data_IF_264098453508
#
_entry.id   IF_264098453508
#
_cell.length_a   1.000
_cell.length_b   1.000
_cell.length_c   1.000
_cell.angle_alpha   90.00
_cell.angle_beta   90.00
_cell.angle_gamma   90.00
#
_symmetry.space_group_name_H-M   'P 1'
#
loop_
_entity.id
_entity.type
_entity.pdbx_description
1 polymer ?
#
# COMPACT_ATOMS: atom_id res chain seq x y z
N UNK A 1 5.87 23.62 9.40
CA UNK A 1 6.12 23.87 11.01
C UNK A 1 5.29 22.40 11.55
N UNK A 2 5.18 20.87 11.13
CA UNK A 2 4.83 20.15 11.82
C UNK A 2 6.15 18.79 12.44
N UNK A 3 7.45 19.21 11.90
CA UNK A 3 8.75 18.30 12.98
C UNK A 3 9.53 18.78 13.69
N UNK A 4 8.79 19.49 14.07
CA UNK A 4 9.67 19.88 15.92
C UNK A 4 9.29 19.51 16.95
N UNK A 5 8.13 19.16 17.38
CA UNK A 5 7.95 18.77 18.28
C UNK A 5 8.04 17.68 19.16
N UNK A 6 8.71 16.71 18.14
CA UNK A 6 8.98 15.43 18.79
C UNK A 6 10.49 15.38 19.74
N UNK A 7 11.29 16.00 19.77
CA UNK A 7 12.95 16.68 20.35
C UNK A 7 12.20 16.27 22.02
N UNK A 8 11.62 16.27 22.17
CA UNK A 8 11.55 16.27 24.26
C UNK A 8 10.78 15.48 24.73
N UNK A 9 10.98 14.61 25.50
CA UNK A 9 10.07 13.82 26.57
C UNK A 9 9.79 12.30 25.41
N UNK A 10 9.70 11.08 26.53
CA UNK A 10 9.52 9.90 25.90
C UNK A 10 7.68 9.51 25.87
N UNK A 11 7.11 10.37 24.68
CA UNK A 11 5.88 10.39 25.02
C UNK A 11 6.43 8.94 23.86
N UNK A 12 5.00 8.36 24.01
CA UNK A 12 5.05 6.51 23.46
C UNK A 12 4.09 7.17 22.24
N UNK A 13 4.97 7.06 21.00
CA UNK A 13 3.88 7.21 19.72
C UNK A 13 2.56 6.19 19.69
N UNK A 14 1.66 6.79 20.54
CA UNK A 14 0.18 5.60 19.88
C UNK A 14 0.37 5.25 18.30
N UNK A 15 0.10 4.37 18.23
CA UNK A 15 -0.11 3.90 16.65
C UNK A 15 -1.14 4.69 16.45
N UNK A 16 -1.93 5.21 17.04
CA UNK A 16 -2.65 6.06 16.71
C UNK A 16 -2.23 7.62 15.69
N UNK A 17 -1.62 8.05 16.88
CA UNK A 17 -0.62 9.30 16.22
C UNK A 17 0.00 8.56 14.70
N UNK A 18 0.69 8.02 14.87
CA UNK A 18 2.19 7.47 13.94
C UNK A 18 0.82 6.89 12.96
N UNK A 19 0.05 6.43 13.15
CA UNK A 19 -1.37 6.09 11.45
C UNK A 19 -1.48 7.26 10.85
N UNK A 20 -1.66 8.73 11.76
CA UNK A 20 -2.28 9.71 11.55
C UNK A 20 -1.13 10.54 10.35
N UNK A 21 -0.29 10.57 11.24
CA UNK A 21 0.95 11.44 10.18
C UNK A 21 1.34 10.26 9.55
N UNK A 22 1.65 9.25 9.15
CA UNK A 22 1.97 8.48 7.69
C UNK A 22 0.42 8.62 6.91
N UNK A 23 -0.39 8.55 7.12
CA UNK A 23 -1.66 9.15 6.21
C UNK A 23 -1.37 10.57 5.52
N UNK A 24 -1.12 11.24 6.62
CA UNK A 24 -1.43 12.97 6.28
C UNK A 24 0.20 13.03 5.15
N UNK A 25 0.81 13.22 5.58
CA UNK A 25 2.46 12.54 4.53
C UNK A 25 2.02 11.77 3.31
N UNK A 26 1.88 10.84 3.48
CA UNK A 26 1.55 9.85 2.28
C UNK A 26 0.71 10.68 1.19
N UNK A 27 -0.61 11.18 1.76
CA UNK A 27 -1.33 11.97 1.09
C UNK A 27 -0.94 13.65 0.45
N UNK A 28 -0.32 13.94 0.78
CA UNK A 28 0.59 14.93 0.50
C UNK A 28 2.04 15.26 -0.30
N UNK A 29 2.62 13.52 -0.55
CA UNK A 29 3.22 13.45 -1.20
C UNK A 29 4.59 13.55 -1.10
N UNK A 30 4.54 13.65 0.18
CA UNK A 30 5.70 13.70 1.55
C UNK A 30 6.50 12.88 2.03
N UNK A 31 6.43 11.71 1.12
CA UNK A 31 6.81 9.94 1.37
C UNK A 31 7.59 9.38 2.12
N UNK A 32 8.57 10.54 2.02
CA UNK A 32 10.20 10.16 3.11
C UNK A 32 9.79 10.72 4.30
N UNK A 33 8.48 11.61 4.75
CA UNK A 33 8.48 12.30 6.30
C UNK A 33 7.50 10.95 6.23
N UNK A 34 6.60 10.42 5.38
CA UNK A 34 5.66 9.44 5.94
C UNK A 34 6.75 8.24 6.19
N UNK A 35 7.52 7.74 5.78
CA UNK A 35 8.78 6.47 5.93
C UNK A 35 9.49 6.77 7.60
N UNK A 36 9.70 7.85 7.37
CA UNK A 36 10.15 8.58 8.45
C UNK A 36 9.37 8.47 10.34
N UNK A 37 7.85 9.03 9.99
CA UNK A 37 6.86 8.39 11.34
C UNK A 37 6.96 7.04 11.42
N UNK A 38 6.98 6.18 10.09
CA UNK A 38 6.55 4.66 10.29
C UNK A 38 7.73 4.28 11.20
N UNK A 39 8.91 4.63 10.83
CA UNK A 39 10.44 3.73 11.48
C UNK A 39 10.05 4.29 12.76
N UNK A 40 9.60 5.33 13.58
CA UNK A 40 9.88 5.97 14.84
C UNK A 40 8.43 5.39 15.44
N UNK A 41 7.71 4.81 14.91
CA UNK A 41 7.07 3.53 15.56
C UNK A 41 7.46 2.36 16.37
N UNK A 42 6.96 2.28 17.52
CA UNK A 42 7.10 1.16 18.39
C UNK A 42 6.65 -0.19 17.69
N UNK A 43 5.17 0.24 17.74
CA UNK A 43 4.18 -1.14 17.40
C UNK A 43 3.79 -0.74 15.91
N UNK A 44 3.28 -1.42 14.87
CA UNK A 44 2.58 -0.97 13.63
C UNK A 44 1.90 -2.05 13.75
N UNK A 45 0.56 -1.69 13.11
CA UNK A 45 -0.18 -2.23 12.47
C UNK A 45 -1.32 -2.24 11.27
N UNK A 46 -2.05 -3.15 10.57
CA UNK A 46 -2.66 -3.52 9.36
C UNK A 46 -2.02 -2.02 8.38
N UNK A 47 -3.27 -0.64 9.21
CA UNK A 47 -3.26 0.37 8.94
C UNK A 47 -2.12 1.21 8.33
N UNK A 48 -0.59 1.01 9.57
CA UNK A 48 0.83 1.86 9.49
C UNK A 48 1.34 1.34 7.96
N UNK A 49 1.26 -0.01 7.98
CA UNK A 49 2.06 -1.04 6.47
C UNK A 49 0.99 -0.18 5.18
N UNK A 50 -0.68 -0.65 5.47
CA UNK A 50 -1.58 -0.34 3.86
C UNK A 50 -1.25 1.30 3.50
N UNK A 51 -1.03 2.24 4.60
CA UNK A 51 -1.04 3.84 4.55
C UNK A 51 -0.15 3.95 3.85
N UNK A 52 1.46 3.28 3.86
CA UNK A 52 2.60 3.03 3.19
C UNK A 52 2.63 2.97 1.67
N UNK A 53 2.51 1.58 2.22
CA UNK A 53 1.96 1.00 0.30
C UNK A 53 1.22 1.89 0.10
N UNK A 54 -0.18 2.15 0.02
CA UNK A 54 -0.92 2.95 -0.79
C UNK A 54 0.09 4.25 -1.41
N UNK A 55 1.02 4.65 -0.55
CA UNK A 55 2.04 5.88 -0.20
C UNK A 55 2.09 6.17 -1.70
N UNK A 56 3.14 4.58 -1.74
CA UNK A 56 4.45 4.20 -2.86
C UNK A 56 3.11 3.97 -4.20
N UNK A 57 2.33 3.05 -4.07
CA UNK A 57 1.27 3.08 -5.06
C UNK A 57 1.09 3.90 -5.91
N UNK A 58 -0.08 4.91 -5.26
CA UNK A 58 -0.19 6.23 -5.95
C UNK A 58 0.94 6.96 -6.58
N UNK A 59 2.27 7.08 -6.30
CA UNK A 59 3.78 7.76 -6.53
C UNK A 59 4.19 6.77 -7.91
N UNK A 60 3.55 5.70 -8.30
CA UNK A 60 3.91 4.88 -9.46
C UNK A 60 5.24 3.70 -9.55
N UNK A 61 5.13 3.53 -7.62
CA UNK A 61 6.55 3.06 -7.07
C UNK A 61 6.01 1.62 -6.63
N UNK A 62 5.49 0.58 -7.55
CA UNK A 62 5.19 -0.24 -7.22
C UNK A 62 6.24 -1.51 -7.01
N UNK A 63 7.73 -1.03 -6.96
CA UNK A 63 9.00 -2.11 -6.24
C UNK A 63 8.64 -1.27 -5.00
N UNK A 64 8.43 -0.56 -4.26
CA UNK A 64 8.47 -0.27 -2.86
C UNK A 64 7.55 -0.35 -2.67
N UNK A 65 6.33 -0.32 -3.02
CA UNK A 65 5.21 -0.45 -2.46
C UNK A 65 5.23 -2.41 -2.21
N UNK A 66 5.70 -3.37 -3.05
CA UNK A 66 5.68 -4.40 -3.15
C UNK A 66 6.46 -5.04 -1.62
N UNK A 67 7.67 -4.19 -1.45
CA UNK A 67 8.93 -4.79 -0.46
C UNK A 67 8.32 -4.24 0.94
N UNK A 68 7.52 -3.16 1.21
CA UNK A 68 6.61 -2.82 1.98
C UNK A 68 5.61 -4.15 2.08
N UNK A 69 5.05 -4.68 1.50
CA UNK A 69 4.19 -5.70 1.27
C UNK A 69 4.73 -6.92 1.90
N UNK A 70 5.67 -7.18 1.24
CA UNK A 70 6.58 -8.49 1.58
C UNK A 70 7.80 -8.32 2.98
N UNK A 71 7.44 -7.17 3.61
CA UNK A 71 8.17 -7.15 4.49
C UNK A 71 6.82 -7.04 5.80
N UNK A 72 5.49 -6.44 5.71
CA UNK A 72 4.43 -6.53 6.34
C UNK A 72 4.24 -8.14 6.32
N UNK A 73 4.15 -8.96 5.44
CA UNK A 73 3.80 -10.85 5.70
C UNK A 73 5.16 -11.17 6.43
N UNK A 74 5.93 -10.37 6.70
CA UNK A 74 7.34 -11.38 6.73
C UNK A 74 7.64 -11.38 8.94
N UNK A 75 6.83 -9.81 8.90
CA UNK A 75 6.27 -9.40 10.78
C UNK A 75 4.87 -10.23 10.81
N UNK A 76 4.41 -10.78 9.93
CA UNK A 76 3.12 -11.45 10.21
C UNK A 76 2.01 -10.92 10.67
N UNK A 77 1.84 -9.57 9.97
CA UNK A 77 1.11 -9.07 9.42
C UNK A 77 -0.13 -9.17 8.44
N UNK A 78 -1.28 -9.76 8.57
CA UNK A 78 -1.40 -9.99 7.76
C UNK A 78 -2.52 -8.60 6.50
N UNK A 79 -2.01 -8.73 5.41
CA UNK A 79 -2.72 -7.43 4.58
C UNK A 79 -3.87 -7.63 4.59
N UNK A 80 -4.63 -6.79 4.07
CA UNK A 80 -6.15 -6.64 4.30
C UNK A 80 -6.76 -6.41 2.74
N UNK A 81 -7.91 -6.06 2.96
CA UNK A 81 -8.70 -6.19 1.14
C UNK A 81 -7.99 -4.55 0.82
N UNK A 82 -7.99 -3.21 1.52
CA UNK A 82 -7.06 -2.06 1.35
C UNK A 82 -6.04 -1.91 0.65
N UNK A 83 -4.97 -3.06 1.23
CA UNK A 83 -3.64 -3.11 0.60
C UNK A 83 -3.48 -3.89 -0.95
N UNK A 84 -4.53 -5.23 -0.92
CA UNK A 84 -4.43 -5.61 -2.64
C UNK A 84 -5.20 -4.23 -3.47
N UNK A 85 -6.18 -3.75 -3.24
CA UNK A 85 -6.50 -2.44 -4.02
C UNK A 85 -5.38 -1.40 -3.93
N UNK A 86 -4.93 -1.48 -3.54
CA UNK A 86 -3.41 -0.08 -3.45
C UNK A 86 -2.26 -0.60 -4.82
N UNK A 87 -2.05 -1.80 -4.20
CA UNK A 87 -1.49 -2.76 -5.18
C UNK A 87 -1.62 -3.05 -6.71
N UNK A 88 -3.34 -3.37 -6.61
CA UNK A 88 -3.68 -3.40 -7.80
C UNK A 88 -3.82 -2.30 -8.82
N UNK A 89 -4.08 -1.33 -8.00
CA UNK A 89 -3.80 0.15 -8.73
C UNK A 89 -3.08 0.61 -9.19
N UNK A 90 -1.70 0.53 -8.22
CA UNK A 90 -0.45 0.50 -8.61
C UNK A 90 0.19 -0.43 -9.88
N UNK A 91 -0.29 -1.18 -9.86
CA UNK A 91 0.13 -2.20 -11.16
C UNK A 91 -0.62 -1.62 -12.35
N UNK A 92 -2.33 -1.53 -12.60
CA UNK A 92 -2.83 -0.59 -13.15
C UNK A 92 -1.94 0.58 -13.90
N UNK A 93 -1.74 1.55 -13.01
CA UNK A 93 -0.91 2.58 -13.32
C UNK A 93 0.61 2.59 -14.17
N UNK A 94 0.76 1.37 -13.53
CA UNK A 94 2.56 1.28 -14.03
C UNK A 94 2.75 0.10 -14.97
N UNK A 95 1.55 -0.41 -15.41
CA UNK A 95 0.84 -1.22 -16.89
C UNK A 95 1.92 -3.13 -16.12
N UNK A 96 2.27 -3.06 -15.05
CA UNK A 96 2.46 -4.27 -14.45
C UNK A 96 1.29 -5.65 -14.67
N UNK A 97 0.87 -5.96 -15.74
CA UNK A 97 -0.79 -6.96 -15.56
C UNK A 97 -0.09 -8.27 -15.11
N UNK A 98 0.83 -8.76 -14.93
CA UNK A 98 1.31 -10.20 -14.91
C UNK A 98 1.51 -10.17 -13.21
N UNK A 99 1.76 -8.89 -12.49
CA UNK A 99 2.09 -8.38 -11.45
C UNK A 99 0.62 -8.45 -10.96
N UNK A 100 0.04 -7.60 -11.01
CA UNK A 100 -1.40 -7.52 -10.76
C UNK A 100 -2.23 -8.79 -11.05
N UNK A 101 -2.09 -9.71 -11.84
CA UNK A 101 -2.77 -11.06 -11.97
C UNK A 101 -2.61 -11.81 -10.76
N UNK A 102 -0.86 -11.89 -10.42
CA UNK A 102 -0.36 -12.67 -9.23
C UNK A 102 -0.85 -11.82 -8.29
N UNK A 103 -1.04 -10.72 -7.72
CA UNK A 103 -1.28 -10.26 -6.44
C UNK A 103 -2.91 -10.35 -6.72
N UNK A 104 -3.94 -10.86 -7.46
CA UNK A 104 -5.53 -10.56 -7.35
C UNK A 104 -5.55 -12.08 -6.84
N UNK A 105 -4.80 -12.97 -7.59
CA UNK A 105 -4.82 -14.52 -7.12
C UNK A 105 -4.34 -14.72 -5.53
N UNK A 106 -3.47 -13.86 -5.18
CA UNK A 106 -2.74 -14.36 -3.50
C UNK A 106 -3.90 -13.65 -2.86
N UNK A 107 -4.55 -12.34 -3.37
CA UNK A 107 -5.88 -11.91 -2.35
C UNK A 107 -6.60 -12.98 -2.05
N UNK A 108 -7.23 -13.75 -3.22
CA UNK A 108 -8.25 -14.47 -3.34
C UNK A 108 -7.64 -15.93 -2.67
N UNK A 109 -6.88 -17.01 -3.21
CA UNK A 109 -6.69 -17.61 -2.89
C UNK A 109 -5.49 -18.24 -1.23
N UNK A 110 -4.47 -17.06 -1.32
CA UNK A 110 -3.76 -16.97 0.41
C UNK A 110 -4.81 -16.33 1.14
N UNK A 111 -5.50 -15.17 0.69
CA UNK A 111 -5.92 -14.75 1.92
C UNK A 111 -7.50 -14.89 1.88
N UNK A 112 -8.14 -15.46 1.32
CA UNK A 112 -9.80 -15.24 1.60
C UNK A 112 -10.44 -14.38 1.13
N UNK A 113 -9.92 -13.71 0.69
CA UNK A 113 -10.52 -11.69 0.04
C UNK A 113 -11.30 -12.01 -0.96
N UNK A 114 -12.62 -11.60 -0.89
CA UNK A 114 -13.50 -11.57 -1.97
C UNK A 114 -13.20 -10.46 -2.79
N UNK A 115 -13.42 -10.44 -3.90
CA UNK A 115 -12.97 -9.62 -4.72
C UNK A 115 -14.27 -8.53 -5.08
N UNK A 116 -14.22 -7.10 -5.08
CA UNK A 116 -15.09 -6.19 -4.99
C UNK A 116 -15.01 -5.83 -6.41
N UNK A 117 -15.87 -4.41 -6.85
CA UNK A 117 -16.12 -3.65 -7.99
C UNK A 117 -14.36 -3.05 -8.20
N UNK A 118 -13.99 -2.45 -7.25
CA UNK A 118 -12.79 -1.85 -7.35
C UNK A 118 -11.74 -2.50 -7.80
N UNK A 119 -11.45 -3.89 -7.13
CA UNK A 119 -10.62 -5.03 -7.74
C UNK A 119 -10.65 -5.18 -8.66
N UNK A 120 -11.85 -5.47 -9.85
CA UNK A 120 -11.78 -5.44 -11.00
C UNK A 120 -11.68 -4.67 -11.76
N UNK A 121 -12.37 -3.34 -11.19
CA UNK A 121 -11.49 -2.25 -12.40
C UNK A 121 -10.07 -2.25 -12.91
N UNK A 122 -9.32 -2.44 -11.75
CA UNK A 122 -8.00 -2.55 -11.97
C UNK A 122 -7.84 -3.55 -12.96
N UNK A 123 -8.45 -4.68 -12.53
CA UNK A 123 -7.93 -5.90 -13.77
C UNK A 123 -8.46 -5.54 -14.91
N UNK A 124 -9.38 -5.51 -15.40
CA UNK A 124 -10.36 -4.85 -16.55
C UNK A 124 -9.36 -3.87 -17.28
N UNK A 125 -8.99 -2.56 -16.38
CA UNK A 125 -7.99 -1.71 -16.11
C UNK A 125 -6.46 -2.24 -17.00
N UNK A 126 -6.10 -2.90 -16.27
CA UNK A 126 -4.73 -3.39 -16.87
C UNK A 126 -4.96 -4.53 -18.13
N UNK A 127 -6.03 -5.23 -18.49
CA UNK A 127 -6.12 -6.31 -19.33
C UNK A 127 -6.60 -5.29 -20.78
N UNK A 128 -7.36 -4.66 -20.56
CA UNK A 128 -7.51 -3.54 -22.12
C UNK A 128 -6.56 -3.34 -22.12
N UNK A 129 -5.33 -2.45 -21.39
CA UNK A 129 -4.28 -1.73 -21.71
C UNK A 129 -3.30 -2.60 -22.43
N UNK A 130 -2.96 -4.03 -22.13
CA UNK A 130 -2.30 -4.53 -22.28
C UNK A 130 -2.06 -5.79 -23.80
N UNK A 131 -3.44 -5.02 -24.50
CA UNK A 131 -3.46 -5.88 -25.92
C UNK A 131 -4.65 -6.71 -26.28
N UNK A 132 -4.99 -7.02 -25.29
CA UNK A 132 -6.18 -8.23 -24.88
C UNK A 132 -7.52 -8.16 -26.16
N UNK A 133 -7.50 -6.82 -26.54
CA UNK A 133 -8.24 -6.01 -27.27
C UNK A 133 -8.08 -6.18 -28.79
N UNK A 134 -6.97 -6.89 -29.26
CA UNK A 134 -6.96 -6.88 -30.57
C UNK A 134 -7.06 -8.62 -31.01
N UNK A 135 -8.14 -9.06 -31.07
CA UNK A 135 -8.64 -10.23 -31.68
C UNK A 135 -10.25 -10.20 -31.72
N UNK A 136 -10.59 -9.12 -32.14
CA UNK A 136 -11.70 -9.01 -32.38
C UNK A 136 -12.12 -8.27 -33.66
#
# INVERSE_FOLDING_TARGET
>A
IHGFALKSSQVRFDVALGNSLIDMYAKSGEIEDAVLAFQEMEEKDVRSWSSLIAGYGRHGNIEKAMDLYNRMEHEGIKPNDFTFLSLLSACSHTGQTELGLRIFNTMINKYGIEAREEHLSCIIDMLARSGYLEEA
#
